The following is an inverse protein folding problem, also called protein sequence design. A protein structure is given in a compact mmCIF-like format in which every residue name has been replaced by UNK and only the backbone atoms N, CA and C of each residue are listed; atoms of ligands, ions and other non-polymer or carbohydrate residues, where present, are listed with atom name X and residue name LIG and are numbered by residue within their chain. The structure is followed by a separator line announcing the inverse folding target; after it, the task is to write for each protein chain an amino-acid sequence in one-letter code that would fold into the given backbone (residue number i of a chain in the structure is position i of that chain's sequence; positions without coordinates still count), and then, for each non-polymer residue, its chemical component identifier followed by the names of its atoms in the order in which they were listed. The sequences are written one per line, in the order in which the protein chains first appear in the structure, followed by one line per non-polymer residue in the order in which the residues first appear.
data_IF_344041098312
#
_entry.id   IF_344041098312
#
_cell.length_a   1.000
_cell.length_b   1.000
_cell.length_c   1.000
_cell.angle_alpha   90.00
_cell.angle_beta   90.00
_cell.angle_gamma   90.00
#
_symmetry.space_group_name_H-M   'P 1'
#
loop_
_entity.id
_entity.type
_entity.pdbx_description
1 polymer ?
#
# COMPACT_ATOMS: atom_id res chain seq x y z
N UNK A 1 8.72 -8.11 46.12
CA UNK A 1 8.05 -9.45 45.06
C UNK A 1 9.75 -9.69 43.94
N UNK A 2 9.46 -10.94 43.73
CA UNK A 2 10.51 -11.51 42.64
C UNK A 2 9.74 -12.26 41.70
N UNK A 3 10.00 -12.27 40.86
CA UNK A 3 9.90 -13.33 39.42
C UNK A 3 10.06 -13.81 38.67
N UNK A 4 9.62 -14.99 38.61
CA UNK A 4 9.97 -15.93 37.58
C UNK A 4 9.18 -15.75 36.14
N UNK A 5 10.48 -15.72 35.10
CA UNK A 5 9.92 -15.64 33.50
C UNK A 5 10.12 -17.05 32.77
N UNK A 6 9.58 -17.80 32.13
CA UNK A 6 9.67 -18.65 30.88
C UNK A 6 9.49 -18.48 30.13
N UNK A 7 9.65 -19.06 29.01
CA UNK A 7 9.56 -19.26 27.35
C UNK A 7 9.51 -20.25 26.69
N UNK A 8 8.27 -20.43 26.19
CA UNK A 8 7.90 -21.90 25.86
C UNK A 8 7.72 -21.57 24.23
N UNK A 9 7.87 -22.77 23.67
CA UNK A 9 7.76 -23.08 22.33
C UNK A 9 5.90 -22.85 22.18
N UNK A 10 5.29 -22.68 20.94
CA UNK A 10 4.00 -23.11 20.91
C UNK A 10 3.86 -23.61 19.40
N UNK A 11 3.11 -25.36 19.69
CA UNK A 11 2.85 -26.15 18.79
C UNK A 11 3.92 -27.26 19.23
N UNK A 12 2.98 -28.59 19.39
CA UNK A 12 3.09 -30.07 19.39
C UNK A 12 3.21 -29.84 21.15
N UNK A 13 4.56 -30.38 21.50
CA UNK A 13 4.96 -30.47 23.12
C UNK A 13 5.26 -29.47 23.63
N UNK A 14 4.94 -28.16 24.09
CA UNK A 14 5.85 -27.34 24.85
C UNK A 14 7.10 -27.41 25.67
N UNK A 15 7.95 -26.92 24.76
CA UNK A 15 9.23 -27.18 24.96
C UNK A 15 9.58 -25.75 26.07
N UNK A 16 10.50 -25.68 27.12
CA UNK A 16 10.76 -24.87 27.82
C UNK A 16 12.18 -24.24 27.11
N UNK A 17 12.33 -23.17 26.55
CA UNK A 17 13.40 -22.68 25.93
C UNK A 17 14.70 -21.87 26.65
N UNK A 18 13.33 -21.02 27.65
CA UNK A 18 13.97 -20.19 28.39
C UNK A 18 13.91 -20.18 29.40
N UNK A 19 14.07 -19.99 30.78
CA UNK A 19 13.60 -20.17 32.49
C UNK A 19 14.74 -19.15 33.39
N UNK A 20 14.64 -18.08 34.17
CA UNK A 20 14.79 -17.60 34.79
C UNK A 20 13.78 -17.49 35.95
N UNK A 21 14.65 -17.29 37.17
CA UNK A 21 14.07 -16.94 38.64
C UNK A 21 14.93 -15.94 39.47
N UNK A 22 13.90 -15.89 40.10
CA UNK A 22 14.60 -14.63 40.98
C UNK A 22 14.85 -13.03 40.27
N UNK A 23 13.88 -12.90 39.56
CA UNK A 23 14.26 -11.30 38.82
C UNK A 23 13.34 -10.30 40.16
N UNK A 24 14.43 -9.31 40.18
CA UNK A 24 13.98 -8.74 40.84
C UNK A 24 13.25 -7.11 40.14
N UNK A 25 13.87 -6.91 39.12
CA UNK A 25 13.35 -5.79 37.94
C UNK A 25 11.96 -5.92 37.52
N UNK A 26 11.70 -5.00 36.39
CA UNK A 26 10.51 -5.00 35.87
C UNK A 26 10.50 -5.13 34.44
N UNK A 27 11.77 -5.93 33.94
CA UNK A 27 12.27 -5.78 32.53
C UNK A 27 13.52 -6.84 32.43
N UNK A 28 13.66 -7.51 31.89
CA UNK A 28 14.72 -8.78 31.79
C UNK A 28 15.04 -9.11 29.72
N UNK A 29 16.84 -8.77 29.73
CA UNK A 29 17.44 -9.64 28.44
C UNK A 29 17.42 -10.88 28.36
N UNK A 30 16.70 -11.38 27.35
CA UNK A 30 16.84 -12.90 27.19
C UNK A 30 18.27 -12.80 26.18
N UNK A 31 19.04 -13.84 27.48
CA UNK A 31 20.33 -14.18 27.20
C UNK A 31 20.53 -15.31 25.89
N UNK A 32 19.22 -15.84 25.53
CA UNK A 32 19.50 -17.13 24.77
C UNK A 32 18.61 -16.03 23.49
N UNK A 33 19.49 -16.62 22.39
CA UNK A 33 19.07 -15.83 21.44
C UNK A 33 17.56 -16.57 21.07
N UNK A 34 16.58 -16.18 20.56
CA UNK A 34 15.50 -17.01 19.97
C UNK A 34 15.28 -17.11 18.21
N UNK A 35 15.06 -18.26 18.30
CA UNK A 35 14.55 -18.53 16.59
C UNK A 35 13.56 -18.42 16.03
N UNK A 36 13.04 -17.97 14.90
CA UNK A 36 11.60 -17.89 14.27
C UNK A 36 11.02 -18.84 14.63
N UNK A 37 9.84 -18.39 14.79
CA UNK A 37 8.48 -19.41 15.53
C UNK A 37 7.83 -18.52 16.79
N UNK A 38 6.45 -19.47 17.28
CA UNK A 38 5.44 -18.89 18.06
C UNK A 38 6.18 -19.22 19.23
N UNK A 39 6.27 -18.34 20.73
CA UNK A 39 6.08 -18.62 21.91
C UNK A 39 5.22 -18.33 22.81
N UNK A 40 5.14 -18.98 23.88
CA UNK A 40 4.27 -18.34 25.18
C UNK A 40 5.38 -17.60 26.15
N UNK A 41 5.19 -16.62 26.59
CA UNK A 41 6.33 -16.16 27.53
C UNK A 41 4.98 -15.57 28.98
N UNK A 42 5.63 -16.70 29.87
CA UNK A 42 4.91 -16.74 31.30
C UNK A 42 5.73 -16.15 32.27
N UNK A 43 4.78 -15.27 33.08
CA UNK A 43 5.48 -14.60 34.39
C UNK A 43 4.99 -14.96 35.86
N UNK A 44 5.39 -15.58 36.32
CA UNK A 44 4.72 -16.06 37.61
C UNK A 44 5.66 -15.07 38.84
N UNK A 45 4.49 -14.71 39.59
CA UNK A 45 5.29 -13.47 40.43
C UNK A 45 5.01 -14.40 41.96
N UNK A 46 6.48 -14.41 43.16
CA UNK A 46 5.94 -14.43 44.26
C UNK A 46 6.52 -13.16 44.83
N UNK A 47 5.72 -13.65 46.03
CA UNK A 47 5.97 -12.92 47.29
C UNK A 47 7.36 -13.40 48.11
N UNK A 48 8.14 -12.45 48.34
CA UNK A 48 9.21 -12.88 49.36
C UNK A 48 9.35 -13.83 50.79
N UNK A 49 8.06 -13.88 50.79
CA UNK A 49 7.77 -14.83 51.85
C UNK A 49 7.51 -16.39 51.51
N UNK A 50 7.66 -16.25 50.03
CA UNK A 50 7.60 -17.50 49.39
C UNK A 50 6.36 -18.22 49.22
N UNK A 51 5.15 -17.65 48.93
CA UNK A 51 3.84 -17.84 48.38
C UNK A 51 3.80 -17.41 46.78
N UNK A 52 3.44 -18.11 46.31
CA UNK A 52 3.50 -18.53 44.87
C UNK A 52 1.78 -17.94 44.81
N UNK A 53 1.91 -17.20 43.32
CA UNK A 53 0.91 -16.82 42.79
C UNK A 53 0.95 -18.43 42.05
N UNK A 54 -0.41 -19.30 42.33
CA UNK A 54 -0.91 -20.33 41.18
C UNK A 54 -0.66 -20.44 40.31
N UNK A 55 -1.28 -19.45 39.39
CA UNK A 55 -0.96 -18.54 38.45
C UNK A 55 -0.15 -17.88 37.62
N UNK A 56 0.18 -18.07 36.57
CA UNK A 56 1.24 -16.66 35.52
C UNK A 56 0.60 -16.10 35.86
N UNK A 57 1.33 -14.69 36.80
CA UNK A 57 0.31 -13.15 36.09
C UNK A 57 0.10 -12.58 34.95
N UNK A 58 1.08 -13.28 33.88
CA UNK A 58 0.67 -13.39 32.54
C UNK A 58 1.49 -14.14 32.19
N UNK A 59 0.09 -14.35 30.72
CA UNK A 59 1.10 -15.08 29.51
C UNK A 59 0.77 -13.90 28.23
N UNK A 60 1.96 -13.71 27.70
CA UNK A 60 2.04 -12.91 26.46
C UNK A 60 2.92 -13.88 25.23
N UNK A 61 1.92 -14.15 24.35
CA UNK A 61 2.22 -14.70 22.70
C UNK A 61 2.65 -13.39 22.28
N UNK A 62 4.15 -14.30 21.64
CA UNK A 62 5.35 -14.24 21.27
C UNK A 62 5.73 -14.41 19.97
N UNK A 63 5.80 -13.82 18.96
CA UNK A 63 6.02 -14.27 17.34
C UNK A 63 7.22 -13.61 17.18
N UNK A 64 8.22 -14.48 17.41
CA UNK A 64 9.92 -14.02 16.08
C UNK A 64 9.62 -14.60 15.04
N UNK A 65 9.79 -13.23 13.96
CA UNK A 65 9.72 -14.03 12.67
C UNK A 65 8.17 -13.87 12.23
N UNK A 66 7.76 -14.28 10.82
CA UNK A 66 6.62 -14.41 10.41
C UNK A 66 5.86 -15.31 10.97
N UNK A 67 4.78 -15.16 11.78
CA UNK A 67 3.86 -16.21 11.95
C UNK A 67 2.90 -16.67 10.56
N UNK A 68 3.70 -17.88 10.33
CA UNK A 68 2.90 -18.52 9.17
C UNK A 68 1.41 -18.72 8.85
N UNK A 69 0.84 -18.25 7.97
CA UNK A 69 -0.43 -17.67 7.46
C UNK A 69 -0.70 -18.84 6.79
N UNK A 70 -1.60 -19.49 6.28
CA UNK A 70 -2.52 -20.01 5.15
C UNK A 70 -2.41 -19.05 3.99
N UNK A 71 -1.49 -19.53 2.90
CA UNK A 71 -1.40 -17.96 2.06
C UNK A 71 -2.87 -18.98 1.10
N UNK A 72 -3.62 -18.11 0.87
CA UNK A 72 -4.44 -18.22 -0.11
C UNK A 72 -4.00 -18.05 -1.41
N UNK A 73 -4.35 -18.94 -2.97
CA UNK A 73 -3.94 -18.71 -4.07
C UNK A 73 -4.27 -17.08 -4.77
N UNK A 74 -3.88 -16.16 -5.08
CA UNK A 74 -3.93 -15.32 -5.46
C UNK A 74 -5.04 -15.23 -6.39
N UNK A 75 -5.86 -14.04 -6.99
CA UNK A 75 -6.83 -14.47 -7.96
C UNK A 75 -6.97 -13.37 -8.49
N UNK A 76 -7.45 -13.14 -9.89
CA UNK A 76 -7.92 -11.88 -10.68
C UNK A 76 -9.21 -11.41 -10.97
N UNK A 77 -9.98 -10.87 -9.70
CA UNK A 77 -11.67 -11.04 -10.34
C UNK A 77 -11.64 -10.07 -11.38
N UNK A 78 -10.51 -8.92 -11.63
CA UNK A 78 -11.33 -7.52 -12.58
C UNK A 78 -10.23 -7.18 -13.46
N UNK A 79 -9.75 -7.28 -14.74
CA UNK A 79 -9.36 -6.76 -15.40
C UNK A 79 -8.04 -5.80 -14.71
N UNK A 80 -6.89 -6.17 -15.05
CA UNK A 80 -5.76 -5.32 -14.11
C UNK A 80 -5.66 -4.99 -12.51
N UNK A 81 -6.74 -5.97 -11.88
CA UNK A 81 -7.14 -6.59 -10.49
C UNK A 81 -6.30 -7.66 -9.76
N UNK A 82 -5.49 -7.13 -9.26
CA UNK A 82 -4.85 -8.77 -8.57
C UNK A 82 -5.73 -8.60 -6.92
N UNK A 83 -5.99 -9.86 -6.35
CA UNK A 83 -6.18 -9.83 -4.46
C UNK A 83 -6.06 -10.98 -4.24
N UNK A 84 -5.86 -10.74 -2.59
CA UNK A 84 -4.99 -11.84 -1.95
C UNK A 84 -5.85 -11.94 -0.67
N UNK A 85 -5.41 -13.04 -0.03
CA UNK A 85 -6.18 -13.00 1.28
C UNK A 85 -5.23 -12.88 2.02
N UNK A 86 -5.64 -11.93 3.08
CA UNK A 86 -4.86 -11.02 4.19
C UNK A 86 -3.58 -12.25 5.18
N UNK A 87 -2.96 -12.01 5.43
CA UNK A 87 -2.11 -13.00 5.96
C UNK A 87 -1.85 -12.34 7.49
N UNK A 88 -2.02 -12.98 9.00
CA UNK A 88 -2.15 -12.60 10.20
C UNK A 88 -0.93 -11.80 9.90
N UNK A 89 -0.48 -11.03 10.55
CA UNK A 89 0.64 -10.54 11.36
C UNK A 89 1.59 -9.82 10.20
N UNK A 90 0.87 -9.79 8.80
CA UNK A 90 1.80 -9.20 7.73
C UNK A 90 1.98 -7.53 7.98
N UNK A 91 2.18 -6.63 7.92
CA UNK A 91 2.20 -5.21 8.07
C UNK A 91 2.14 -4.91 6.30
N UNK A 92 2.53 -5.62 5.30
CA UNK A 92 2.30 -5.36 4.06
C UNK A 92 2.74 -6.35 3.25
N UNK A 93 2.88 -6.34 1.51
CA UNK A 93 2.96 -7.18 1.35
C UNK A 93 4.33 -6.61 -0.24
N UNK A 94 4.51 -8.23 -0.37
CA UNK A 94 5.96 -7.95 -1.91
C UNK A 94 5.26 -9.26 -3.13
N UNK A 95 4.85 -7.93 -3.77
CA UNK A 95 4.20 -8.69 -5.39
C UNK A 95 5.14 -8.26 -6.22
N UNK A 96 4.85 -9.60 -6.75
CA UNK A 96 6.14 -10.14 -8.64
C UNK A 96 5.03 -10.12 -9.44
N UNK A 97 5.29 -9.41 -10.57
CA UNK A 97 4.69 -9.62 -11.75
C UNK A 97 5.73 -10.22 -12.85
N UNK A 98 5.68 -11.58 -14.04
CA UNK A 98 6.61 -11.47 -14.57
C UNK A 98 5.57 -11.59 -15.98
N UNK A 99 5.90 -11.29 -17.02
CA UNK A 99 5.46 -11.12 -18.33
C UNK A 99 5.88 -12.49 -18.95
N UNK A 100 4.70 -13.19 -19.78
CA UNK A 100 4.76 -14.89 -20.47
C UNK A 100 5.12 -13.87 -22.19
N UNK A 101 4.83 -13.11 -22.80
CA UNK A 101 5.04 -13.03 -24.00
C UNK A 101 3.80 -13.70 -24.73
N UNK A 102 3.77 -13.65 -25.70
CA UNK A 102 3.18 -14.57 -27.14
C UNK A 102 3.91 -15.94 -26.92
N UNK A 103 4.98 -16.49 -26.49
CA UNK A 103 5.29 -17.75 -26.56
C UNK A 103 5.32 -18.26 -25.10
N UNK A 104 5.33 -17.70 -24.03
CA UNK A 104 5.08 -18.18 -22.77
C UNK A 104 6.74 -18.43 -21.78
N UNK A 105 7.69 -17.50 -22.88
CA UNK A 105 8.96 -17.88 -22.45
C UNK A 105 8.76 -16.43 -21.25
N UNK A 106 9.11 -16.86 -20.31
CA UNK A 106 8.90 -15.93 -18.88
C UNK A 106 10.20 -14.70 -19.28
N UNK A 107 9.72 -13.27 -19.34
CA UNK A 107 10.48 -12.37 -19.33
C UNK A 107 10.84 -12.23 -17.44
N UNK A 108 11.89 -11.45 -17.73
CA UNK A 108 11.80 -10.67 -16.26
C UNK A 108 10.97 -10.61 -15.79
N UNK A 109 10.74 -10.36 -14.10
CA UNK A 109 9.69 -9.25 -13.40
C UNK A 109 9.60 -7.86 -14.12
N UNK A 110 8.45 -7.71 -14.80
CA UNK A 110 8.26 -6.45 -15.28
C UNK A 110 7.44 -5.69 -14.27
N UNK A 111 7.06 -6.02 -13.73
CA UNK A 111 6.35 -5.34 -12.37
C UNK A 111 6.52 -6.06 -10.77
N UNK A 112 6.83 -4.93 -10.09
CA UNK A 112 7.04 -5.15 -8.28
C UNK A 112 6.91 -4.13 -7.87
N UNK A 113 5.35 -4.64 -6.89
CA UNK A 113 5.60 -3.71 -5.55
C UNK A 113 6.13 -4.36 -4.37
N UNK A 114 7.11 -3.91 -3.51
CA UNK A 114 7.61 -4.34 -2.18
C UNK A 114 7.13 -4.19 -1.04
N UNK A 115 5.87 -3.14 -1.18
CA UNK A 115 5.35 -2.28 -0.21
C UNK A 115 3.57 -2.41 -0.71
N UNK A 116 3.46 -3.36 -0.91
CA UNK A 116 1.73 -3.23 -1.63
C UNK A 116 1.09 -3.30 0.23
N UNK A 117 0.06 -2.22 -0.08
CA UNK A 117 -0.53 -2.17 1.29
C UNK A 117 -2.20 -2.58 1.31
N UNK A 118 -2.82 -3.34 2.54
CA UNK A 118 -4.05 -4.18 2.32
C UNK A 118 -3.87 -5.00 1.22
N UNK A 119 -5.07 -5.60 0.57
CA UNK A 119 -4.91 -7.12 -0.10
C UNK A 119 -5.29 -7.34 -1.70
N UNK A 120 -5.71 -6.05 -1.94
CA UNK A 120 -5.14 -5.50 -3.58
C UNK A 120 -4.40 -5.11 -4.08
N UNK A 121 -4.18 -4.94 -5.31
CA UNK A 121 -3.36 -4.49 -5.87
C UNK A 121 -3.98 -3.87 -7.86
N UNK A 122 -4.04 -2.91 -8.06
CA UNK A 122 -4.54 -2.40 -9.59
C UNK A 122 -2.75 -2.33 -9.84
N UNK A 123 -3.21 -2.96 -11.41
CA UNK A 123 -1.79 -3.07 -12.29
C UNK A 123 -1.76 -2.22 -13.03
N UNK A 124 -0.55 -1.03 -13.06
CA UNK A 124 -0.51 0.23 -14.27
C UNK A 124 -0.89 -0.26 -15.03
N UNK A 125 -1.29 0.87 -16.62
CA UNK A 125 -1.94 0.31 -17.20
C UNK A 125 -0.53 0.96 -18.67
N UNK A 126 0.13 0.79 -18.14
CA UNK A 126 1.91 0.58 -18.65
C UNK A 126 2.12 -0.82 -19.05
N UNK A 127 1.54 -1.98 -18.82
CA UNK A 127 1.90 -3.22 -18.66
C UNK A 127 1.11 -3.33 -20.06
N UNK A 128 2.33 -4.34 -20.92
CA UNK A 128 1.43 -4.59 -21.78
C UNK A 128 0.36 -5.90 -21.98
N UNK A 129 -0.58 -5.73 -23.00
CA UNK A 129 -1.56 -6.85 -23.05
C UNK A 129 -0.94 -8.11 -23.65
N UNK A 130 -1.74 -9.17 -22.65
CA UNK A 130 -0.88 -10.35 -23.05
C UNK A 130 -0.92 -11.15 -21.35
N UNK A 131 -0.28 -12.13 -21.06
CA UNK A 131 -0.58 -13.08 -20.46
C UNK A 131 0.77 -12.74 -18.99
N UNK A 132 0.59 -13.41 -18.32
CA UNK A 132 1.43 -12.72 -16.80
C UNK A 132 1.57 -14.14 -16.20
N UNK A 133 2.22 -14.13 -15.33
CA UNK A 133 2.42 -14.68 -13.37
C UNK A 133 2.45 -13.64 -12.87
N UNK A 134 1.54 -13.85 -11.66
CA UNK A 134 1.93 -13.21 -10.23
C UNK A 134 2.66 -14.31 -8.76
N UNK A 135 3.12 -14.18 -8.10
CA UNK A 135 3.69 -14.24 -6.60
C UNK A 135 3.62 -12.80 -5.83
N UNK A 136 3.16 -13.99 -4.65
CA UNK A 136 2.72 -12.64 -3.35
C UNK A 136 3.66 -13.46 -2.21
N UNK A 137 4.16 -12.28 -1.43
CA UNK A 137 4.71 -12.52 0.20
C UNK A 137 4.36 -11.58 0.56
N UNK A 138 3.71 -12.37 2.23
CA UNK A 138 3.24 -11.26 3.26
C UNK A 138 5.10 -10.82 3.72
N UNK A 139 5.12 -9.71 4.11
CA UNK A 139 6.18 -8.61 4.80
C UNK A 139 5.47 -8.45 6.57
N UNK A 140 6.47 -8.88 7.33
CA UNK A 140 6.38 -8.14 8.30
C UNK A 140 7.41 -7.10 8.88
N UNK A 141 7.11 -6.17 9.35
CA UNK A 141 8.35 -5.04 9.44
C UNK A 141 7.72 -4.87 11.11
N UNK A 142 8.81 -5.01 12.29
CA UNK A 142 8.59 -4.92 13.64
C UNK A 142 9.67 -4.74 14.35
N UNK A 143 9.77 -3.62 15.11
CA UNK A 143 11.15 -3.29 16.01
C UNK A 143 12.57 -2.79 15.17
N UNK A 144 12.04 -2.16 13.47
CA UNK A 144 13.73 -2.10 13.06
C UNK A 144 14.05 -3.28 12.36
N UNK A 145 13.54 -4.73 12.34
CA UNK A 145 13.59 -5.70 11.17
C UNK A 145 12.34 -6.47 10.33
N UNK A 146 13.19 -7.05 9.29
CA UNK A 146 12.13 -7.02 8.30
C UNK A 146 12.16 -8.89 7.93
N UNK A 147 10.90 -9.46 8.32
CA UNK A 147 10.61 -10.88 8.01
C UNK A 147 9.88 -11.07 6.86
N UNK A 148 10.31 -11.85 5.98
CA UNK A 148 9.71 -12.34 4.71
C UNK A 148 8.93 -13.57 5.04
N UNK A 149 7.75 -13.59 5.18
CA UNK A 149 6.82 -14.75 4.52
C UNK A 149 7.25 -15.98 2.94
N UNK A 150 7.16 -16.85 2.72
CA UNK A 150 7.18 -17.65 1.69
C UNK A 150 6.22 -17.40 0.54
N UNK A 151 7.22 -17.22 -0.36
CA UNK A 151 6.41 -16.80 -1.95
C UNK A 151 5.28 -17.75 -1.89
N UNK A 152 4.32 -17.64 -2.76
CA UNK A 152 3.10 -18.44 -2.75
C UNK A 152 3.62 -19.16 -3.86
N UNK A 153 3.30 -20.56 -2.85
CA UNK A 153 3.95 -22.14 -3.90
C UNK A 153 3.13 -22.08 -5.51
N UNK A 154 2.18 -21.23 -5.77
CA UNK A 154 1.98 -21.98 -7.30
C UNK A 154 1.30 -20.45 -7.48
N UNK A 155 2.08 -20.03 -8.89
CA UNK A 155 1.90 -18.68 -9.56
C UNK A 155 0.39 -18.75 -10.21
N UNK A 156 -0.35 -17.47 -9.49
CA UNK A 156 -1.63 -16.69 -10.11
C UNK A 156 -1.13 -16.63 -11.92
N UNK A 157 -1.64 -17.16 -12.69
CA UNK A 157 -2.11 -17.06 -14.08
C UNK A 157 -3.00 -15.99 -14.41
N UNK A 158 -2.83 -15.39 -15.22
CA UNK A 158 -4.02 -14.28 -15.97
C UNK A 158 -3.69 -13.74 -16.97
N UNK A 159 -4.40 -12.69 -17.57
CA UNK A 159 -4.27 -12.11 -18.80
C UNK A 159 -4.70 -10.91 -18.83
N UNK A 160 -4.56 -9.83 -19.08
CA UNK A 160 -4.59 -8.49 -20.08
C UNK A 160 -4.83 -8.56 -21.13
N UNK A 161 -6.45 -8.45 -21.22
CA UNK A 161 -6.85 -8.55 -22.47
C UNK A 161 -7.42 -6.50 -22.79
N UNK A 162 -7.37 -5.57 -22.62
CA UNK A 162 -7.57 -4.40 -22.23
C UNK A 162 -6.95 -3.55 -21.63
N UNK A 163 -6.62 -2.18 -22.10
CA UNK A 163 -6.50 -1.22 -20.45
C UNK A 163 -8.08 -1.09 -20.53
N UNK A 164 -8.05 -0.30 -19.11
CA UNK A 164 -9.37 0.21 -18.38
C UNK A 164 -9.57 -0.99 -17.18
N UNK A 165 -9.73 -0.24 -15.83
CA UNK A 165 -10.81 0.63 -15.82
C UNK A 165 -10.22 1.79 -15.17
N UNK A 166 -10.71 2.99 -15.60
CA UNK A 166 -10.87 4.63 -14.71
C UNK A 166 -12.47 4.63 -15.24
N UNK A 167 -12.44 4.85 -13.55
CA UNK A 167 -14.09 5.09 -13.45
C UNK A 167 -14.63 5.99 -13.86
N UNK A 168 -14.71 6.37 -14.78
CA UNK A 168 -15.71 7.56 -15.44
C UNK A 168 -15.88 6.69 -17.17
N UNK A 169 -17.06 6.41 -17.00
CA UNK A 169 -17.84 6.29 -18.32
C UNK A 169 -18.96 6.54 -17.73
N UNK A 170 -19.43 7.73 -17.31
CA UNK A 170 -20.99 8.77 -17.91
C UNK A 170 -20.39 9.86 -18.23
N UNK A 171 -20.15 10.13 -19.86
CA UNK A 171 -20.69 11.41 -20.32
C UNK A 171 -20.36 11.20 -21.79
N UNK A 172 -20.95 10.07 -22.78
CA UNK A 172 -21.34 9.96 -23.86
C UNK A 172 -22.62 9.17 -23.99
N UNK A 173 -23.55 10.35 -24.06
CA UNK A 173 -24.78 10.37 -24.50
C UNK A 173 -25.41 11.32 -24.89
N UNK A 174 -25.60 12.20 -24.22
CA UNK A 174 -26.94 13.92 -24.12
C UNK A 174 -25.66 15.38 -24.99
N UNK A 175 -25.38 14.69 -26.17
CA UNK A 175 -24.93 16.39 -27.10
C UNK A 175 -24.96 16.03 -28.35
N UNK A 176 -26.04 15.01 -28.82
CA UNK A 176 -26.14 14.54 -30.23
C UNK A 176 -27.68 14.79 -30.82
N UNK A 177 -28.28 15.20 -29.70
CA UNK A 177 -29.59 15.34 -30.09
C UNK A 177 -30.09 16.53 -29.55
N UNK A 178 -29.66 17.81 -29.31
CA UNK A 178 -30.24 18.74 -29.47
C UNK A 178 -29.47 20.23 -30.69
N UNK A 179 -30.10 20.06 -31.41
CA UNK A 179 -30.67 21.48 -32.92
C UNK A 179 -29.48 20.86 -34.69
N UNK A 180 -30.39 19.71 -34.60
CA UNK A 180 -30.52 19.40 -36.01
C UNK A 180 -31.75 20.00 -36.34
N UNK A 181 -32.38 21.21 -35.80
CA UNK A 181 -33.61 21.87 -35.70
C UNK A 181 -33.60 23.54 -35.55
N UNK A 182 -33.25 24.14 -36.96
CA UNK A 182 -33.01 25.44 -36.59
C UNK A 182 -32.55 25.69 -38.36
N UNK A 183 -33.52 25.16 -39.04
CA UNK A 183 -33.29 25.81 -40.72
C UNK A 183 -34.84 25.72 -41.08
N UNK A 184 -35.85 26.71 -40.64
CA UNK A 184 -36.38 27.58 -42.43
C UNK A 184 -36.44 28.89 -42.42
N UNK A 185 -36.34 29.13 -43.69
CA UNK A 185 -37.27 30.27 -44.07
C UNK A 185 -36.87 32.10 -43.89
N UNK A 186 -36.49 32.53 -45.53
CA UNK A 186 -35.99 33.80 -45.52
C UNK A 186 -37.44 34.74 -45.98
N UNK A 187 -38.15 35.59 -45.11
CA UNK A 187 -38.85 36.42 -46.87
C UNK A 187 -38.36 37.11 -46.97
N UNK A 188 -38.47 37.59 -48.00
CA UNK A 188 -37.94 39.04 -48.88
C UNK A 188 -38.14 40.31 -49.05
N UNK A 189 -37.31 41.70 -49.08
CA UNK A 189 -37.81 42.88 -49.62
C UNK A 189 -38.62 43.68 -48.81
N UNK A 190 -37.78 45.03 -48.74
CA UNK A 190 -38.26 45.99 -49.09
C UNK A 190 -36.84 47.40 -48.52
N UNK A 191 -36.41 48.37 -49.12
CA UNK A 191 -35.84 49.43 -49.52
C UNK A 191 -34.54 50.05 -48.42
N UNK A 192 -33.72 50.86 -48.91
CA UNK A 192 -32.99 51.98 -48.61
C UNK A 192 -33.44 52.90 -47.99
N UNK A 193 -32.48 54.10 -47.17
CA UNK A 193 -31.38 54.43 -48.09
C UNK A 193 -30.16 54.72 -47.67
N UNK A 194 -29.36 55.11 -48.09
CA UNK A 194 -28.00 55.47 -47.94
C UNK A 194 -27.48 56.57 -47.32
N UNK A 195 -26.96 56.40 -46.04
CA UNK A 195 -25.81 57.71 -45.72
C UNK A 195 -24.88 57.42 -45.20
N UNK A 196 -23.86 58.34 -45.62
CA UNK A 196 -22.69 58.50 -46.04
C UNK A 196 -22.19 58.79 -44.65
N UNK A 197 -20.60 58.73 -44.81
CA UNK A 197 -19.17 59.58 -44.02
C UNK A 197 -18.80 59.03 -42.56
N UNK A 198 -17.49 59.09 -42.73
CA UNK A 198 -16.74 59.45 -41.55
C UNK A 198 -16.10 57.90 -41.30
N UNK A 199 -14.62 57.77 -41.90
CA UNK A 199 -13.19 58.80 -41.83
C UNK A 199 -12.22 58.50 -40.13
N UNK A 200 -11.39 58.26 -40.26
CA UNK A 200 -10.47 58.50 -39.01
C UNK A 200 -10.99 57.69 -37.48
N UNK A 201 -9.88 57.25 -36.86
CA UNK A 201 -8.27 57.40 -37.08
C UNK A 201 -7.53 56.47 -35.89
N UNK A 202 -6.86 56.20 -36.25
CA UNK A 202 -5.33 55.84 -34.93
C UNK A 202 -5.35 54.83 -34.14
N UNK A 203 -3.83 54.03 -34.12
CA UNK A 203 -3.21 53.87 -33.20
C UNK A 203 -3.87 53.32 -31.74
N UNK A 204 -3.08 52.20 -31.23
CA UNK A 204 -2.34 52.02 -30.54
C UNK A 204 -2.43 50.66 -30.00
N UNK A 205 -1.15 50.01 -30.40
CA UNK A 205 -0.27 48.79 -29.37
C UNK A 205 0.63 49.50 -28.36
N UNK A 206 -0.02 48.96 -26.32
CA UNK A 206 1.30 49.28 -25.97
C UNK A 206 1.49 47.89 -25.49
N UNK A 207 2.39 47.55 -25.42
CA UNK A 207 3.04 46.48 -24.49
C UNK A 207 4.37 47.18 -23.55
N UNK A 208 4.62 46.78 -22.35
CA UNK A 208 5.16 47.34 -21.35
C UNK A 208 4.44 46.91 -20.25
N UNK A 209 5.51 46.02 -19.01
CA UNK A 209 6.82 45.77 -18.97
C UNK A 209 6.82 44.97 -17.49
N UNK A 210 7.67 43.26 -17.30
CA UNK A 210 8.50 43.23 -16.57
C UNK A 210 8.01 43.61 -15.42
N UNK A 211 7.62 42.92 -14.13
CA UNK A 211 9.06 42.72 -12.84
C UNK A 211 9.29 41.63 -12.04
N UNK A 212 10.04 40.99 -12.15
CA UNK A 212 11.15 40.21 -11.67
C UNK A 212 12.18 40.36 -10.10
N UNK A 213 11.82 40.25 -9.10
CA UNK A 213 12.73 39.70 -7.71
C UNK A 213 12.10 39.68 -6.72
N UNK A 214 12.97 38.62 -6.03
CA UNK A 214 13.28 38.43 -4.58
C UNK A 214 12.32 37.38 -3.60
N UNK A 215 12.75 35.98 -4.31
CA UNK A 215 13.16 34.94 -3.16
C UNK A 215 12.78 34.49 -1.89
N UNK A 216 13.71 33.52 -1.28
CA UNK A 216 12.97 32.47 -0.59
C UNK A 216 13.14 32.85 1.07
N UNK A 217 12.13 32.32 1.82
CA UNK A 217 12.65 32.63 3.64
C UNK A 217 13.35 31.06 3.63
N UNK A 218 14.72 31.31 5.11
CA UNK A 218 15.14 30.85 5.50
C UNK A 218 14.23 29.43 6.72
N UNK A 219 15.03 28.44 6.66
CA UNK A 219 15.25 27.38 7.92
C UNK A 219 15.97 28.12 9.11
N UNK A 220 14.84 27.87 10.20
CA UNK A 220 15.24 28.33 11.82
C UNK A 220 15.55 27.68 12.78
N UNK A 221 16.58 27.08 13.52
CA UNK A 221 17.73 26.16 13.70
C UNK A 221 18.43 26.74 15.36
N UNK A 222 17.46 25.66 16.42
CA UNK A 222 18.36 26.08 17.61
C UNK A 222 16.81 26.49 18.85
N UNK A 223 16.48 25.83 20.05
CA UNK A 223 16.90 26.76 21.43
C UNK A 223 16.42 25.35 22.50
N UNK A 224 16.95 25.11 23.07
CA UNK A 224 17.32 24.65 24.53
C UNK A 224 16.85 23.33 25.34
N UNK A 225 17.68 23.06 26.41
CA UNK A 225 17.48 21.56 27.02
C UNK A 225 16.55 22.36 28.88
N UNK A 226 17.15 20.82 29.22
CA UNK A 226 16.32 20.68 30.54
C UNK A 226 14.56 21.14 31.11
N UNK A 227 14.10 19.48 31.19
CA UNK A 227 14.05 19.70 32.85
C UNK A 227 13.71 17.67 33.08
#
# INVERSE_FOLDING_TARGET
MVYDLTVRTTGGIPTTIYSRTGLTGTSHLLTTPLNTGSYIVAIVGRSTTGLTTPEPLAEVNLVIGFPGGQYQAPTYPENRTLAWGAVAGATHYDLQVDYLGPNQAAENSIYRNSAAMGTSQVLPNSLPLGNYRAWIRSVRVEGGYTFYGTWTLSPLRFSITSLTPESDATESLDLQLALDDLSPELPGSSDLPVEDAFVSDDATYEAISTDADHSPIMIDDTILASL
#
